data_IF_975688609520
#
_entry.id   IF_975688609520
#
_cell.length_a   1.000
_cell.length_b   1.000
_cell.length_c   1.000
_cell.angle_alpha   90.00
_cell.angle_beta   90.00
_cell.angle_gamma   90.00
#
_symmetry.space_group_name_H-M   'P 1'
#
loop_
_entity.id
_entity.type
_entity.pdbx_description
1 polymer ?
#
# COMPACT_ATOMS: atom_id res chain seq x y z
N UNK A 1 -5.79 52.94 -6.73
CA UNK A 1 -6.88 52.92 -5.53
C UNK A 1 -7.21 51.57 -5.30
N UNK A 2 -6.13 51.42 -3.76
CA UNK A 2 -6.22 49.91 -3.32
C UNK A 2 -7.22 49.32 -2.23
N UNK A 3 -7.64 48.12 -2.56
CA UNK A 3 -8.48 47.64 -1.51
C UNK A 3 -7.93 46.99 -1.27
N UNK A 4 -7.17 46.57 0.09
CA UNK A 4 -6.71 45.57 0.91
C UNK A 4 -7.95 44.74 1.87
N UNK A 5 -8.21 43.65 1.77
CA UNK A 5 -9.57 43.01 2.41
C UNK A 5 -8.22 41.82 3.38
N UNK A 6 -8.16 42.22 4.61
CA UNK A 6 -7.78 41.64 6.02
C UNK A 6 -8.97 40.13 6.48
N UNK A 7 -8.94 39.42 6.44
CA UNK A 7 -9.13 38.49 6.85
C UNK A 7 -8.66 38.16 8.20
N UNK A 8 -9.33 38.48 8.89
CA UNK A 8 -9.61 37.71 10.66
C UNK A 8 -9.47 36.38 11.16
N UNK A 9 -8.38 36.03 11.08
CA UNK A 9 -8.57 34.78 12.11
C UNK A 9 -9.41 34.49 13.37
N UNK A 10 -10.23 33.92 13.77
CA UNK A 10 -10.71 33.35 14.93
C UNK A 10 -10.02 32.54 15.20
N UNK A 11 -9.40 32.37 16.92
CA UNK A 11 -8.37 32.39 17.87
C UNK A 11 -9.63 31.31 18.53
N UNK A 12 -9.98 29.90 18.58
CA UNK A 12 -11.07 29.21 19.74
C UNK A 12 -10.39 28.68 20.46
N UNK A 13 -10.34 29.16 21.99
CA UNK A 13 -10.12 29.19 23.26
C UNK A 13 -10.85 27.84 23.57
N UNK A 14 -10.02 27.34 23.52
CA UNK A 14 -10.78 25.82 24.33
C UNK A 14 -10.22 25.68 25.91
N UNK A 15 -11.15 25.82 26.42
CA UNK A 15 -11.07 26.09 28.50
C UNK A 15 -11.13 24.46 28.60
N UNK A 16 -10.34 23.66 28.59
CA UNK A 16 -10.07 22.41 29.78
C UNK A 16 -10.22 22.91 31.77
N UNK A 17 -11.23 22.46 32.26
CA UNK A 17 -11.45 22.71 33.72
C UNK A 17 -12.45 21.20 34.05
N UNK A 18 -11.51 20.14 33.99
CA UNK A 18 -12.05 18.89 35.08
C UNK A 18 -11.85 18.36 36.38
N UNK A 19 -12.24 19.26 36.86
CA UNK A 19 -12.36 18.71 38.09
C UNK A 19 -13.11 17.77 39.03
N UNK A 20 -12.54 16.39 38.71
CA UNK A 20 -13.30 15.43 39.55
C UNK A 20 -12.44 14.77 40.24
N UNK A 21 -12.20 15.27 41.38
CA UNK A 21 -11.05 14.21 42.41
C UNK A 21 -11.98 13.56 43.18
N UNK A 22 -12.08 12.50 42.26
CA UNK A 22 -13.30 11.05 43.46
C UNK A 22 -12.15 10.74 44.68
N UNK A 23 -11.36 10.72 45.56
CA UNK A 23 -10.93 9.50 46.34
C UNK A 23 -11.16 8.11 46.48
N UNK A 24 -10.10 7.63 45.64
CA UNK A 24 -10.19 6.23 46.40
C UNK A 24 -9.28 5.61 47.26
N UNK A 25 -10.07 5.56 48.65
CA UNK A 25 -8.94 4.72 49.71
C UNK A 25 -8.46 3.50 49.35
N UNK A 26 -6.69 2.93 49.03
CA UNK A 26 -6.74 1.71 49.07
C UNK A 26 -6.71 0.91 50.69
N UNK A 27 -7.38 0.39 50.73
CA UNK A 27 -7.59 -1.06 51.82
C UNK A 27 -6.50 -1.99 51.68
N UNK A 28 -5.78 -2.43 53.20
CA UNK A 28 -4.71 -3.40 52.98
C UNK A 28 -4.60 -4.64 52.83
N UNK A 29 -4.42 -4.92 51.69
CA UNK A 29 -5.00 -6.12 51.26
C UNK A 29 -3.24 -7.61 51.67
N UNK A 30 -3.93 -8.47 52.98
CA UNK A 30 -3.09 -9.55 53.49
C UNK A 30 -2.53 -10.48 52.69
N UNK A 31 -1.03 -10.57 52.76
CA UNK A 31 -0.10 -11.82 52.62
C UNK A 31 -0.99 -13.03 52.39
N UNK A 32 -0.34 -13.64 51.16
CA UNK A 32 -0.05 -14.99 51.08
C UNK A 32 0.65 -15.35 50.23
N UNK A 33 1.43 -15.82 51.05
CA UNK A 33 2.90 -16.37 50.51
C UNK A 33 2.42 -17.73 49.40
N UNK A 34 2.58 -17.77 48.40
CA UNK A 34 2.04 -18.94 47.48
C UNK A 34 3.53 -19.10 47.14
N UNK A 35 4.55 -20.55 47.67
CA UNK A 35 5.62 -21.13 47.78
C UNK A 35 5.28 -21.73 46.43
N UNK A 36 5.80 -21.68 45.15
CA UNK A 36 5.64 -21.95 43.46
C UNK A 36 6.73 -23.05 43.72
N UNK A 37 6.46 -24.91 43.49
CA UNK A 37 7.19 -25.94 43.28
C UNK A 37 8.33 -25.52 42.02
N UNK A 38 9.43 -25.02 42.24
CA UNK A 38 10.75 -25.22 41.27
C UNK A 38 10.67 -26.79 40.63
N UNK A 39 10.04 -26.68 39.27
CA UNK A 39 10.38 -27.59 38.23
C UNK A 39 11.40 -27.40 37.46
N UNK A 40 12.13 -28.49 37.45
CA UNK A 40 13.28 -28.72 37.39
C UNK A 40 13.71 -29.07 35.62
N UNK A 41 14.32 -28.46 35.16
CA UNK A 41 14.67 -28.31 33.59
C UNK A 41 14.72 -29.78 32.98
N UNK A 42 14.41 -30.48 31.71
CA UNK A 42 14.52 -31.62 31.36
C UNK A 42 16.02 -31.39 30.80
N UNK A 43 16.46 -32.45 31.30
CA UNK A 43 18.09 -32.93 31.03
C UNK A 43 18.07 -32.79 29.55
N UNK A 44 19.17 -32.40 28.40
CA UNK A 44 19.42 -32.72 27.34
C UNK A 44 20.23 -33.62 26.90
N UNK A 45 19.50 -35.17 26.81
CA UNK A 45 20.20 -36.17 27.04
C UNK A 45 20.38 -36.50 25.26
N UNK A 46 21.47 -36.47 24.49
CA UNK A 46 21.77 -37.08 23.63
C UNK A 46 21.30 -38.10 22.76
N UNK A 47 21.00 -36.92 21.66
CA UNK A 47 20.26 -37.97 20.21
C UNK A 47 21.80 -37.62 19.69
N UNK A 48 22.55 -38.87 19.80
CA UNK A 48 24.00 -39.55 19.08
C UNK A 48 23.64 -39.93 17.31
N UNK A 49 23.83 -39.44 16.39
CA UNK A 49 24.41 -39.69 15.11
C UNK A 49 22.98 -41.10 14.46
N UNK A 50 22.47 -40.40 13.23
CA UNK A 50 22.62 -41.45 12.09
C UNK A 50 23.07 -40.55 10.98
N UNK A 51 24.35 -40.92 10.31
CA UNK A 51 24.78 -40.55 8.76
C UNK A 51 24.34 -41.00 7.97
N UNK A 52 23.26 -40.34 7.04
CA UNK A 52 23.24 -40.83 5.58
C UNK A 52 23.52 -39.32 5.29
N UNK A 53 24.03 -38.98 4.23
CA UNK A 53 24.86 -37.66 3.63
C UNK A 53 24.29 -37.96 2.28
N UNK A 54 23.91 -37.34 1.27
CA UNK A 54 23.84 -37.08 0.31
C UNK A 54 24.49 -35.91 -0.50
N UNK A 55 25.54 -36.30 -1.45
CA UNK A 55 26.53 -35.06 -2.32
C UNK A 55 26.53 -33.70 -2.60
N UNK A 56 27.21 -32.65 -2.10
CA UNK A 56 27.33 -31.93 -2.41
C UNK A 56 26.60 -31.24 -4.55
N UNK A 57 25.55 -31.20 -4.89
CA UNK A 57 25.14 -30.81 -6.36
C UNK A 57 25.80 -29.59 -6.21
N UNK A 58 26.75 -29.45 -7.02
CA UNK A 58 27.06 -28.82 -8.02
C UNK A 58 26.89 -26.75 -7.97
N UNK A 59 27.95 -26.31 -8.04
CA UNK A 59 27.71 -24.54 -8.35
C UNK A 59 27.19 -24.46 -9.53
N UNK A 60 26.57 -23.57 -9.51
CA UNK A 60 25.65 -23.28 -10.93
C UNK A 60 24.81 -21.66 -11.04
N UNK A 61 26.15 -20.65 -11.51
CA UNK A 61 25.47 -19.36 -11.49
C UNK A 61 25.40 -18.32 -10.54
N UNK A 62 25.95 -17.27 -10.39
CA UNK A 62 26.03 -15.95 -10.57
C UNK A 62 24.74 -15.62 -10.74
N UNK A 63 23.91 -15.17 -10.49
CA UNK A 63 22.69 -14.07 -11.09
C UNK A 63 23.52 -12.81 -10.93
N UNK A 64 24.23 -11.83 -11.73
CA UNK A 64 24.06 -10.58 -11.96
C UNK A 64 23.08 -10.02 -11.76
N UNK A 65 22.93 -9.22 -10.10
CA UNK A 65 21.75 -8.25 -10.18
C UNK A 65 21.97 -7.12 -11.09
N UNK A 66 21.10 -6.95 -11.88
CA UNK A 66 20.65 -5.84 -12.83
C UNK A 66 19.89 -4.61 -12.14
N UNK A 67 20.45 -3.54 -12.33
CA UNK A 67 19.94 -2.06 -11.68
C UNK A 67 18.44 -1.75 -12.06
N UNK A 68 17.39 -1.70 -11.09
CA UNK A 68 16.35 -1.71 -11.88
C UNK A 68 16.36 -0.25 -11.96
N UNK A 69 16.12 -0.17 -13.68
CA UNK A 69 16.06 1.35 -14.25
C UNK A 69 14.66 1.62 -13.59
N UNK A 70 14.49 2.91 -12.95
CA UNK A 70 13.28 3.54 -13.28
C UNK A 70 12.92 4.31 -14.31
N UNK A 71 12.04 4.02 -15.21
CA UNK A 71 10.89 4.31 -16.35
C UNK A 71 10.59 5.54 -15.78
N UNK A 72 10.50 6.46 -16.21
CA UNK A 72 10.14 7.97 -16.00
C UNK A 72 8.93 7.88 -16.61
N UNK A 73 7.52 8.94 -15.97
CA UNK A 73 6.19 9.10 -16.19
C UNK A 73 6.37 9.37 -17.51
N UNK A 74 5.32 8.48 -18.67
CA UNK A 74 4.78 8.80 -19.36
C UNK A 74 3.48 9.59 -19.48
N UNK A 75 4.01 10.86 -19.63
CA UNK A 75 3.05 12.32 -20.10
C UNK A 75 1.73 11.81 -20.83
N UNK A 76 0.69 12.70 -20.46
CA UNK A 76 -0.56 12.37 -21.33
C UNK A 76 -0.27 12.57 -23.01
N UNK A 77 -0.55 11.79 -23.49
CA UNK A 77 -0.85 11.90 -24.95
C UNK A 77 -1.63 12.98 -24.79
N UNK A 78 -1.94 14.24 -25.89
CA UNK A 78 -2.63 14.99 -25.82
C UNK A 78 -3.95 14.41 -26.60
N UNK A 79 -5.41 14.94 -26.96
CA UNK A 79 -6.10 14.39 -27.49
C UNK A 79 -6.13 14.78 -29.16
N UNK A 80 -6.36 14.22 -30.06
CA UNK A 80 -6.42 14.84 -31.38
C UNK A 80 -7.13 15.74 -31.46
N UNK A 81 -6.85 16.73 -32.23
CA UNK A 81 -8.26 17.84 -32.73
C UNK A 81 -9.21 17.75 -33.18
N UNK A 82 -10.31 18.12 -32.54
CA UNK A 82 -11.37 17.82 -33.55
C UNK A 82 -11.51 18.00 -35.04
N UNK A 83 -11.93 17.27 -35.84
CA UNK A 83 -11.82 17.50 -37.10
C UNK A 83 -13.15 18.47 -37.25
N UNK A 84 -13.46 19.25 -37.99
CA UNK A 84 -14.81 19.89 -37.80
C UNK A 84 -15.55 19.72 -39.19
N UNK A 85 -17.00 18.97 -39.17
CA UNK A 85 -17.55 18.36 -39.82
C UNK A 85 -18.29 19.39 -40.82
N UNK A 86 -17.85 19.64 -41.88
CA UNK A 86 -18.53 20.59 -42.37
C UNK A 86 -19.98 19.59 -43.53
N UNK A 87 -21.02 20.00 -43.00
CA UNK A 87 -21.98 19.67 -43.39
C UNK A 87 -21.88 19.92 -45.42
N UNK A 88 -21.59 18.73 -46.23
CA UNK A 88 -22.09 19.30 -47.43
C UNK A 88 -23.24 19.07 -47.94
N UNK A 89 -24.22 20.32 -47.45
CA UNK A 89 -25.82 20.71 -48.14
C UNK A 89 -26.18 20.38 -49.59
N UNK A 90 -26.57 19.24 -49.98
CA UNK A 90 -26.63 19.39 -51.71
C UNK A 90 -28.21 19.86 -51.34
N UNK A 91 -28.25 21.40 -52.28
CA UNK A 91 -29.51 21.83 -52.62
C UNK A 91 -29.91 20.94 -52.81
N UNK A 92 -31.24 20.45 -52.68
CA UNK A 92 -32.05 19.66 -53.70
C UNK A 92 -33.33 20.49 -53.48
N UNK A 93 -33.40 21.52 -54.75
CA UNK A 93 -35.09 21.89 -55.21
C UNK A 93 -35.94 20.95 -55.17
N UNK A 94 -36.99 21.63 -54.26
CA UNK A 94 -37.93 20.37 -54.39
C UNK A 94 -38.69 20.30 -55.59
N UNK A 95 -39.22 19.37 -56.04
CA UNK A 95 -40.18 19.21 -57.01
C UNK A 95 -41.52 20.22 -57.05
N UNK A 96 -41.83 20.99 -58.27
CA UNK A 96 -42.96 22.11 -57.85
C UNK A 96 -43.89 21.53 -57.78
N UNK A 97 -45.04 22.26 -56.89
CA UNK A 97 -46.56 21.58 -56.43
C UNK A 97 -46.98 21.07 -57.87
N UNK A 98 -46.79 21.53 -58.95
CA UNK A 98 -47.25 21.09 -60.14
C UNK A 98 -47.48 19.39 -60.94
N UNK A 99 -46.00 19.01 -60.01
CA UNK A 99 -45.62 17.90 -60.52
C UNK A 99 -46.29 16.57 -59.34
N UNK A 100 -46.64 17.10 -58.27
CA UNK A 100 -47.06 16.38 -57.23
C UNK A 100 -48.81 16.64 -57.60
N UNK A 101 -49.31 17.36 -58.25
CA UNK A 101 -50.89 17.92 -58.42
C UNK A 101 -50.62 16.80 -59.76
N UNK A 102 -50.67 16.67 -60.69
CA UNK A 102 -50.07 15.76 -61.69
C UNK A 102 -50.04 14.78 -61.63
N UNK A 103 -49.10 13.83 -60.76
CA UNK A 103 -49.27 12.83 -60.36
C UNK A 103 -50.23 12.28 -59.83
N UNK A 104 -50.56 12.87 -59.03
CA UNK A 104 -52.21 12.98 -57.68
C UNK A 104 -53.51 13.08 -58.52
N UNK A 105 -53.39 12.98 -59.69
CA UNK A 105 -54.39 13.23 -60.93
C UNK A 105 -54.32 12.02 -62.09
N UNK A 106 -53.18 11.80 -62.24
CA UNK A 106 -52.69 10.30 -63.01
C UNK A 106 -52.92 9.29 -61.95
N UNK A 107 -53.16 9.39 -60.45
CA UNK A 107 -53.64 8.22 -59.69
C UNK A 107 -55.10 8.13 -59.79
N UNK A 108 -55.34 9.10 -59.45
CA UNK A 108 -57.16 9.36 -59.10
C UNK A 108 -57.76 9.22 -60.35
N UNK A 109 -57.53 9.74 -61.38
CA UNK A 109 -58.34 8.91 -62.55
C UNK A 109 -57.64 7.77 -63.43
N UNK A 110 -58.30 6.56 -63.25
CA UNK A 110 -57.74 5.20 -64.04
C UNK A 110 -57.42 5.86 -64.94
N UNK A 111 -56.88 6.57 -65.51
CA UNK A 111 -55.55 6.33 -67.01
C UNK A 111 -55.34 5.28 -66.31
N UNK A 112 -55.43 3.87 -67.54
CA UNK A 112 -55.00 2.43 -67.62
C UNK A 112 -53.53 3.04 -68.27
N UNK A 113 -52.45 3.21 -67.32
CA UNK A 113 -51.22 3.07 -67.04
C UNK A 113 -50.84 1.93 -67.76
N UNK A 114 -50.44 2.29 -69.52
CA UNK A 114 -50.23 0.79 -70.55
C UNK A 114 -49.21 -0.36 -69.81
N UNK A 115 -49.88 -1.38 -69.98
CA UNK A 115 -49.18 -2.56 -68.84
C UNK A 115 -47.70 -2.54 -69.24
N UNK A 116 -47.63 -2.51 -70.26
CA UNK A 116 -46.01 -2.71 -70.66
C UNK A 116 -45.04 -1.33 -69.61
N UNK A 117 -45.55 -0.18 -69.45
CA UNK A 117 -44.34 0.89 -68.40
C UNK A 117 -44.80 -0.07 -67.18
N UNK A 118 -45.76 -0.36 -66.67
CA UNK A 118 -46.08 -1.02 -64.93
C UNK A 118 -44.71 -1.77 -65.16
N UNK A 119 -44.90 -2.73 -66.36
CA UNK A 119 -44.03 -4.35 -66.39
C UNK A 119 -42.60 -3.72 -66.72
N UNK A 120 -42.47 -2.36 -67.42
CA UNK A 120 -40.98 -1.81 -67.12
C UNK A 120 -40.25 -1.67 -65.83
N UNK A 121 -41.45 -0.93 -65.09
CA UNK A 121 -41.42 -0.23 -63.70
C UNK A 121 -40.34 -1.66 -62.65
N UNK A 122 -41.81 -2.43 -63.08
CA UNK A 122 -41.21 -4.00 -61.74
C UNK A 122 -39.99 -4.54 -62.40
N UNK A 123 -39.66 -4.35 -63.89
CA UNK A 123 -38.18 -5.00 -63.75
C UNK A 123 -37.22 -4.19 -63.37
N UNK A 124 -37.51 -2.59 -63.72
CA UNK A 124 -36.30 -1.81 -62.48
C UNK A 124 -36.50 -1.64 -61.21
N UNK A 125 -37.36 -1.98 -60.35
CA UNK A 125 -37.46 -2.32 -59.09
C UNK A 125 -36.69 -3.85 -58.63
N UNK A 126 -36.53 -4.61 -59.57
CA UNK A 126 -36.03 -5.78 -59.13
C UNK A 126 -34.92 -6.02 -59.71
N UNK A 127 -34.13 -5.20 -60.46
CA UNK A 127 -33.07 -5.19 -60.81
C UNK A 127 -32.01 -4.11 -60.49
N UNK A 128 -32.58 -2.94 -60.26
CA UNK A 128 -31.92 -1.79 -59.15
C UNK A 128 -31.77 -2.01 -57.79
N UNK A 129 -30.32 -2.36 -57.71
CA UNK A 129 -30.02 -3.18 -56.14
C UNK A 129 -29.64 -1.40 -55.52
N UNK A 130 -29.85 -0.78 -56.12
CA UNK A 130 -29.74 1.09 -55.53
C UNK A 130 -30.00 1.82 -56.08
N UNK A 131 -30.84 3.15 -55.33
CA UNK A 131 -31.38 4.05 -56.01
C UNK A 131 -30.30 4.95 -57.59
N UNK A 132 -29.10 4.97 -56.89
CA UNK A 132 -27.87 5.48 -57.95
C UNK A 132 -28.22 4.87 -59.64
N UNK A 133 -28.43 3.58 -59.27
CA UNK A 133 -28.77 2.95 -60.78
C UNK A 133 -29.75 3.30 -61.83
N UNK A 134 -31.25 3.53 -60.79
CA UNK A 134 -32.26 3.97 -61.18
C UNK A 134 -31.97 5.54 -62.20
N UNK A 135 -31.66 6.37 -60.85
CA UNK A 135 -31.30 7.55 -60.91
C UNK A 135 -30.37 7.70 -62.77
N UNK A 136 -29.54 6.76 -63.45
CA UNK A 136 -28.83 6.57 -63.93
C UNK A 136 -29.43 5.88 -65.11
N UNK A 137 -30.22 5.09 -64.79
CA UNK A 137 -31.34 4.53 -65.81
C UNK A 137 -32.18 5.62 -66.65
N UNK A 138 -32.57 6.76 -65.48
CA UNK A 138 -34.08 7.53 -66.18
C UNK A 138 -32.73 9.06 -66.89
N UNK A 139 -31.50 8.88 -66.70
CA UNK A 139 -30.30 9.79 -67.44
C UNK A 139 -30.71 9.18 -68.72
N UNK A 140 -30.36 7.92 -69.53
CA UNK A 140 -30.46 7.61 -70.69
C UNK A 140 -31.70 7.24 -70.98
N UNK A 141 -33.00 7.60 -70.84
CA UNK A 141 -34.56 7.55 -71.03
C UNK A 141 -34.77 8.83 -72.07
N UNK A 142 -35.28 8.43 -73.19
CA UNK A 142 -35.65 9.72 -74.12
C UNK A 142 -36.91 10.54 -73.84
N UNK A 143 -37.71 9.03 -73.46
CA UNK A 143 -38.90 9.65 -72.94
C UNK A 143 -39.21 10.38 -71.43
N UNK A 144 -40.39 11.43 -71.63
CA UNK A 144 -40.26 12.85 -70.39
C UNK A 144 -41.11 11.23 -69.45
N UNK A 145 -42.20 10.99 -69.99
CA UNK A 145 -42.55 9.82 -69.07
C UNK A 145 -41.78 8.70 -68.47
N UNK A 146 -41.54 8.62 -68.67
CA UNK A 146 -40.29 7.15 -68.03
C UNK A 146 -39.48 7.85 -67.40
N UNK A 147 -38.81 9.01 -67.86
CA UNK A 147 -38.01 9.80 -66.88
C UNK A 147 -38.32 10.13 -65.92
N UNK A 148 -39.51 10.46 -65.52
CA UNK A 148 -40.59 11.03 -63.86
C UNK A 148 -40.90 9.74 -63.39
N UNK A 149 -41.67 8.59 -63.97
CA UNK A 149 -41.73 7.25 -63.70
C UNK A 149 -40.46 6.63 -62.80
N UNK A 150 -39.04 6.73 -63.41
CA UNK A 150 -38.31 6.44 -62.78
C UNK A 150 -37.62 7.48 -61.45
N UNK A 151 -38.08 8.78 -61.67
CA UNK A 151 -37.60 8.89 -60.90
C UNK A 151 -38.24 8.80 -59.47
N UNK A 152 -39.45 8.99 -59.72
CA UNK A 152 -40.49 8.41 -58.64
C UNK A 152 -40.54 7.48 -58.25
N UNK A 153 -39.87 6.32 -58.83
CA UNK A 153 -39.52 5.08 -58.35
C UNK A 153 -37.86 5.02 -57.72
N UNK A 154 -37.19 5.72 -57.96
CA UNK A 154 -35.82 6.47 -57.24
C UNK A 154 -36.21 6.89 -55.70
N UNK A 155 -36.85 7.76 -55.87
CA UNK A 155 -37.53 8.42 -54.31
C UNK A 155 -38.16 7.57 -53.41
N UNK A 156 -38.98 6.80 -54.18
CA UNK A 156 -39.57 5.74 -52.86
C UNK A 156 -38.47 4.47 -52.94
N UNK A 157 -37.38 4.03 -53.36
CA UNK A 157 -36.57 3.78 -53.19
C UNK A 157 -35.24 4.08 -52.16
N UNK A 158 -35.18 5.37 -51.89
CA UNK A 158 -34.80 6.23 -51.31
C UNK A 158 -35.11 5.82 -49.78
N UNK A 159 -36.83 6.24 -49.82
CA UNK A 159 -37.49 6.52 -48.40
C UNK A 159 -37.25 5.05 -47.87
N UNK A 160 -37.28 3.76 -48.45
CA UNK A 160 -37.22 2.58 -48.37
C UNK A 160 -35.53 2.02 -47.39
N UNK A 161 -34.80 2.71 -47.80
CA UNK A 161 -33.18 2.60 -47.01
C UNK A 161 -33.17 3.59 -46.51
N UNK A 162 -34.04 4.73 -46.23
CA UNK A 162 -34.19 5.85 -45.22
C UNK A 162 -34.49 5.21 -44.02
N UNK A 163 -36.24 4.33 -44.29
CA UNK A 163 -36.44 3.90 -43.20
C UNK A 163 -36.00 2.50 -42.76
N UNK A 164 -35.12 2.00 -43.28
CA UNK A 164 -34.21 0.79 -43.21
C UNK A 164 -32.87 1.44 -41.51
N UNK A 165 -32.56 1.96 -42.35
CA UNK A 165 -31.23 2.93 -41.70
C UNK A 165 -31.47 3.73 -40.34
N UNK A 166 -32.88 4.28 -40.25
CA UNK A 166 -33.62 4.50 -39.35
C UNK A 166 -34.36 3.40 -38.15
N UNK A 167 -34.35 2.34 -38.63
CA UNK A 167 -34.80 1.27 -37.95
C UNK A 167 -33.29 0.85 -37.25
N UNK A 168 -32.41 0.37 -38.25
CA UNK A 168 -30.99 0.38 -37.70
C UNK A 168 -30.24 0.74 -36.32
N UNK A 169 -30.72 2.43 -36.70
CA UNK A 169 -30.22 3.28 -35.76
C UNK A 169 -31.42 3.35 -34.20
N UNK A 170 -32.62 3.20 -34.27
CA UNK A 170 -33.45 2.43 -33.38
C UNK A 170 -33.06 1.36 -32.30
N UNK A 171 -32.56 0.23 -33.36
CA UNK A 171 -31.83 -1.00 -32.54
C UNK A 171 -30.38 -0.41 -31.91
N UNK A 172 -29.26 0.66 -32.35
CA UNK A 172 -28.11 0.69 -31.88
C UNK A 172 -28.50 1.77 -30.73
N UNK A 173 -29.58 3.07 -30.49
CA UNK A 173 -29.70 3.64 -29.71
C UNK A 173 -30.29 2.70 -28.37
N UNK A 174 -30.79 1.51 -28.34
CA UNK A 174 -31.10 1.05 -27.52
C UNK A 174 -29.98 0.22 -26.68
N UNK A 175 -28.98 -0.58 -27.64
CA UNK A 175 -27.69 -0.90 -27.57
C UNK A 175 -26.69 -0.33 -26.23
N UNK A 176 -26.79 1.07 -27.07
CA UNK A 176 -26.31 2.19 -26.43
C UNK A 176 -26.72 2.31 -25.12
N UNK A 177 -28.06 2.41 -24.70
CA UNK A 177 -28.88 2.93 -23.92
C UNK A 177 -28.48 1.78 -22.74
N UNK A 178 -28.44 0.09 -23.14
CA UNK A 178 -28.24 -0.85 -22.14
C UNK A 178 -26.81 -1.01 -21.73
N UNK A 179 -25.59 -0.65 -22.90
CA UNK A 179 -24.43 -0.39 -22.26
C UNK A 179 -23.86 0.70 -21.89
N UNK A 180 -25.07 1.96 -21.41
CA UNK A 180 -24.36 3.06 -20.96
C UNK A 180 -25.12 2.71 -19.66
N UNK A 181 -26.20 1.65 -19.05
CA UNK A 181 -26.71 1.16 -17.71
C UNK A 181 -25.73 0.51 -17.29
N UNK A 182 -24.89 -0.61 -17.72
CA UNK A 182 -23.97 -1.49 -17.55
C UNK A 182 -22.78 -0.82 -16.94
N UNK A 183 -22.57 0.00 -17.81
CA UNK A 183 -21.22 0.80 -17.50
C UNK A 183 -21.53 1.28 -16.06
N UNK A 184 -22.59 1.97 -15.83
CA UNK A 184 -22.61 2.38 -14.40
C UNK A 184 -23.09 1.84 -13.26
N UNK A 185 -23.44 0.57 -13.67
CA UNK A 185 -23.61 -0.54 -12.53
C UNK A 185 -21.75 -0.79 -12.12
N UNK A 186 -21.31 -1.26 -13.23
CA UNK A 186 -19.88 -2.11 -12.89
C UNK A 186 -18.81 -0.49 -12.22
N UNK A 187 -18.94 0.63 -12.56
CA UNK A 187 -18.58 1.87 -12.03
C UNK A 187 -18.98 1.65 -10.70
N UNK A 188 -20.59 1.71 -10.56
CA UNK A 188 -21.04 1.52 -8.68
C UNK A 188 -20.29 0.40 -8.21
N UNK A 189 -20.12 -0.97 -8.85
CA UNK A 189 -19.86 -1.92 -7.82
C UNK A 189 -18.69 -1.92 -8.15
N UNK A 190 -17.33 -1.16 -8.57
CA UNK A 190 -16.51 -1.33 -8.57
C UNK A 190 -15.56 -0.26 -7.55
N UNK A 191 -16.66 1.07 -7.05
CA UNK A 191 -16.52 1.93 -6.33
C UNK A 191 -16.96 1.70 -4.87
N UNK A 192 -18.15 0.87 -4.74
CA UNK A 192 -18.53 -0.18 -3.64
C UNK A 192 -17.68 -1.23 -2.87
N UNK A 193 -17.40 -2.12 -4.04
CA UNK A 193 -16.74 -3.36 -3.71
C UNK A 193 -15.33 -2.51 -3.42
N UNK A 194 -14.37 -2.69 -4.45
CA UNK A 194 -12.83 -2.09 -4.35
C UNK A 194 -12.56 -0.90 -3.27
N UNK A 195 -13.78 -0.07 -3.20
CA UNK A 195 -13.41 0.94 -1.95
C UNK A 195 -14.04 0.44 -0.71
N UNK A 196 -14.65 -0.08 -0.59
CA UNK A 196 -14.75 -0.87 1.37
C UNK A 196 -13.72 -1.80 1.63
N UNK A 197 -13.01 -2.73 0.83
CA UNK A 197 -12.13 -3.16 0.71
C UNK A 197 -10.42 -2.73 0.92
N UNK A 198 -10.40 -1.90 0.55
CA UNK A 198 -9.07 -0.93 0.56
C UNK A 198 -9.13 0.35 1.74
N UNK A 199 -10.47 0.43 1.81
CA UNK A 199 -10.88 1.25 3.17
C UNK A 199 -10.81 0.13 4.22
N UNK A 200 -10.97 -1.27 4.30
CA UNK A 200 -10.67 -1.86 5.77
C UNK A 200 -9.66 -2.27 5.80
N UNK A 201 -8.76 -2.70 4.61
CA UNK A 201 -7.38 -2.54 4.53
C UNK A 201 -6.27 -1.53 5.10
N UNK A 202 -7.04 -0.54 5.05
CA UNK A 202 -6.49 0.62 5.37
C UNK A 202 -6.45 1.24 7.25
N UNK A 203 -7.56 0.50 7.56
CA UNK A 203 -8.35 0.13 9.07
C UNK A 203 -7.22 -0.62 9.58
N UNK A 204 -7.24 -1.59 9.31
CA UNK A 204 -6.71 -2.91 9.69
C UNK A 204 -5.04 -2.31 9.88
N UNK A 205 -4.27 -1.81 8.82
CA UNK A 205 -2.96 -1.29 9.10
C UNK A 205 -2.72 -0.23 10.00
N UNK A 206 -3.77 0.45 10.03
CA UNK A 206 -3.81 1.62 10.89
C UNK A 206 -3.14 1.34 12.28
N UNK A 207 -4.35 0.04 12.73
CA UNK A 207 -4.49 -0.53 14.03
C UNK A 207 -3.44 -0.93 14.13
N UNK A 208 -2.91 -2.15 13.35
CA UNK A 208 -1.44 -2.38 13.13
C UNK A 208 -0.05 -1.71 13.51
N UNK A 209 -0.22 -0.77 12.85
CA UNK A 209 0.50 0.13 13.09
C UNK A 209 0.61 1.05 14.46
N UNK A 210 0.09 1.01 14.68
CA UNK A 210 -0.55 1.21 16.79
C UNK A 210 -0.22 0.87 17.43
N UNK A 211 -0.49 -0.61 17.12
CA UNK A 211 0.13 -1.53 18.13
C UNK A 211 1.28 -2.16 18.22
N UNK A 212 2.22 -2.04 16.70
CA UNK A 212 3.64 -2.12 16.99
C UNK A 212 4.40 -0.32 17.51
N UNK A 213 3.61 0.91 17.11
CA UNK A 213 4.00 1.97 18.54
C UNK A 213 3.96 1.62 19.65
N UNK A 214 3.10 1.06 20.54
CA UNK A 214 2.81 0.64 21.78
C UNK A 214 3.89 -0.29 21.84
N UNK A 215 4.45 -1.49 21.29
CA UNK A 215 5.35 -2.15 21.54
C UNK A 215 6.67 -1.46 21.49
N UNK A 216 6.66 -0.77 20.65
CA UNK A 216 8.44 0.38 20.56
C UNK A 216 8.15 0.91 21.82
N UNK A 217 7.27 1.25 21.95
CA UNK A 217 7.31 2.17 23.85
C UNK A 217 7.64 1.45 24.79
N UNK A 218 6.95 0.47 25.02
CA UNK A 218 7.17 -0.67 25.72
C UNK A 218 8.52 -0.86 26.39
N UNK A 219 9.17 -1.44 24.61
CA UNK A 219 10.33 -1.88 24.65
C UNK A 219 11.28 -0.58 25.03
N UNK A 220 11.42 0.44 24.30
CA UNK A 220 12.01 1.49 25.16
C UNK A 220 12.27 1.68 26.70
N UNK A 221 11.02 1.56 27.05
CA UNK A 221 11.02 1.73 28.44
C UNK A 221 11.75 0.97 29.51
N UNK A 222 11.18 -0.13 28.78
CA UNK A 222 12.11 -1.55 29.26
C UNK A 222 14.00 -1.54 29.34
N UNK A 223 14.36 -0.93 27.65
CA UNK A 223 15.49 -0.72 27.93
C UNK A 223 16.12 0.30 28.38
N UNK A 224 15.34 1.52 28.93
CA UNK A 224 16.20 2.22 29.92
C UNK A 224 16.30 1.98 31.51
N UNK A 225 14.92 1.31 32.04
CA UNK A 225 15.18 0.53 33.25
C UNK A 225 16.43 -0.53 33.44
N UNK A 226 16.73 -1.00 32.15
CA UNK A 226 18.39 -1.99 31.93
C UNK A 226 19.41 -1.24 31.94
N UNK A 227 18.96 0.14 31.46
CA UNK A 227 20.26 1.20 31.89
C UNK A 227 20.75 1.39 32.87
N UNK A 228 19.91 1.82 33.61
CA UNK A 228 20.05 2.57 34.99
C UNK A 228 20.32 1.73 35.51
N UNK A 229 19.89 -0.29 35.54
CA UNK A 229 20.40 -1.00 36.73
C UNK A 229 21.27 -1.64 36.11
N UNK A 230 22.05 -1.10 34.90
CA UNK A 230 23.86 -1.34 35.08
C UNK A 230 24.86 -0.62 35.11
N UNK A 231 24.23 0.95 34.93
CA UNK A 231 24.61 2.12 36.04
C UNK A 231 25.15 1.72 37.39
N UNK A 232 23.45 1.02 37.75
CA UNK A 232 24.05 1.02 39.24
C UNK A 232 24.77 0.16 39.92
N UNK A 233 25.04 -1.45 38.95
CA UNK A 233 26.01 -2.06 39.44
C UNK A 233 27.63 -2.13 38.85
N UNK A 234 27.46 -0.77 37.70
CA UNK A 234 28.94 -0.21 37.82
C UNK A 234 28.93 0.28 38.77
N UNK A 235 28.24 0.84 39.11
CA UNK A 235 28.90 1.79 40.91
C UNK A 235 29.19 0.95 41.73
N UNK A 236 28.35 -0.01 42.13
CA UNK A 236 28.55 -1.07 43.08
C UNK A 236 29.95 -2.10 42.98
N UNK A 237 30.23 -2.31 41.26
CA UNK A 237 31.43 -2.38 40.73
C UNK A 237 33.12 -1.40 41.28
N UNK A 238 32.57 -0.05 41.11
CA UNK A 238 34.06 0.15 41.52
C UNK A 238 34.02 0.35 42.97
N UNK A 239 33.13 0.88 44.34
CA UNK A 239 32.92 0.85 45.37
C UNK A 239 33.75 -0.57 45.81
N UNK A 240 33.46 -1.29 45.51
CA UNK A 240 34.07 -2.76 45.59
C UNK A 240 35.08 -2.61 45.11
N UNK A 241 35.59 -2.41 44.40
CA UNK A 241 37.09 -2.34 43.95
C UNK A 241 37.65 -1.49 45.05
N UNK A 242 37.14 0.06 45.33
CA UNK A 242 37.93 0.80 46.27
C UNK A 242 38.48 -0.13 47.41
N UNK A 243 37.21 -0.70 48.02
CA UNK A 243 37.18 -1.47 49.14
C UNK A 243 38.30 -2.26 49.05
N UNK A 244 38.52 -3.27 48.45
CA UNK A 244 39.19 -4.10 48.06
C UNK A 244 40.70 -3.59 48.03
N UNK A 245 41.27 -2.47 47.06
CA UNK A 245 42.55 -1.53 47.41
C UNK A 245 42.65 -1.64 48.75
N UNK A 246 41.99 -1.16 49.73
CA UNK A 246 41.84 -0.23 50.97
C UNK A 246 42.20 -1.64 51.85
N UNK A 247 41.29 -2.27 51.68
CA UNK A 247 41.71 -3.54 52.63
C UNK A 247 43.04 -4.34 52.23
N UNK A 248 44.06 -4.44 50.66
CA UNK A 248 44.73 -4.85 50.64
C UNK A 248 46.20 -3.91 50.59
N UNK A 249 45.76 -2.61 51.23
CA UNK A 249 46.69 -1.52 51.63
C UNK A 249 46.76 -1.87 53.61
N UNK A 250 45.82 -2.06 53.84
CA UNK A 250 45.49 -2.91 55.47
C UNK A 250 46.59 -3.70 55.39
N UNK A 251 46.20 -4.35 54.46
CA UNK A 251 47.04 -6.11 55.25
C UNK A 251 48.77 -6.08 54.73
N UNK A 252 49.22 -5.37 53.86
CA UNK A 252 50.85 -4.55 53.91
C UNK A 252 50.75 -3.94 55.06
N UNK A 253 50.31 -3.34 55.18
CA UNK A 253 50.63 -2.19 56.96
C UNK A 253 50.43 -3.41 57.81
N UNK A 254 49.71 -4.48 58.27
CA UNK A 254 49.82 -5.55 58.93
C UNK A 254 50.94 -6.53 58.90
N UNK A 255 51.34 -6.60 57.78
CA UNK A 255 52.14 -7.62 57.54
C UNK A 255 53.74 -7.08 58.23
N UNK A 256 54.17 -5.72 57.71
CA UNK A 256 54.93 -5.01 58.24
C UNK A 256 54.83 -4.80 59.50
N UNK A 257 54.24 -4.56 60.41
CA UNK A 257 53.66 -4.56 61.32
C UNK A 257 53.91 -6.21 62.03
N UNK A 258 54.04 -6.93 61.45
CA UNK A 258 54.02 -8.45 62.16
C UNK A 258 55.81 -8.55 61.95
N UNK A 259 56.30 -8.32 60.75
CA UNK A 259 57.48 -8.54 60.70
C UNK A 259 58.62 -7.94 61.63
N UNK A 260 57.63 -6.58 61.75
CA UNK A 260 58.77 -6.08 62.79
C UNK A 260 58.32 -6.23 64.50
N UNK A 261 57.65 -6.98 64.93
CA UNK A 261 57.65 -7.97 65.80
C UNK A 261 58.47 -8.71 65.51
N UNK A 262 58.23 -9.44 64.80
CA UNK A 262 59.55 -10.57 64.59
C UNK A 262 61.01 -10.36 64.95
N UNK A 263 61.38 -8.76 64.24
CA UNK A 263 62.51 -8.48 64.54
C UNK A 263 62.91 -8.49 66.06
N UNK A 264 61.82 -7.86 66.47
CA UNK A 264 62.14 -7.44 68.12
C UNK A 264 62.05 -8.32 68.76
N UNK A 265 61.27 -9.70 68.97
CA UNK A 265 61.40 -11.22 69.44
C UNK A 265 63.18 -11.47 68.83
N UNK A 266 63.33 -11.73 67.92
CA UNK A 266 64.47 -12.12 67.50
C UNK A 266 65.73 -10.95 68.80
N UNK A 267 65.79 -9.47 68.28
CA UNK A 267 66.43 -9.03 69.25
C UNK A 267 66.43 -9.65 70.64
N UNK A 268 65.08 -9.65 71.50
CA UNK A 268 65.50 -9.84 72.58
C UNK A 268 65.78 -11.77 72.80
N UNK A 269 65.78 -12.24 71.80
CA UNK A 269 65.85 -13.45 72.14
C UNK A 269 67.77 -13.52 72.08
N UNK A 270 68.20 -12.95 71.10
CA UNK A 270 69.76 -12.29 71.18
C UNK A 270 70.02 -12.27 72.70
N UNK A 271 69.34 -11.00 73.18
CA UNK A 271 69.77 -10.60 74.06
C UNK A 271 69.58 -11.65 75.51
N UNK A 272 68.58 -12.35 75.53
CA UNK A 272 68.52 -13.45 76.82
C UNK A 272 69.78 -14.23 76.57
N UNK A 273 70.11 -14.98 75.24
CA UNK A 273 71.14 -15.72 74.68
C UNK A 273 72.77 -15.31 75.27
N UNK A 274 73.02 -13.65 75.14
CA UNK A 274 73.82 -13.48 75.61
C UNK A 274 74.32 -13.40 76.80
N UNK A 275 73.25 -12.79 77.90
CA UNK A 275 73.10 -12.57 79.12
C UNK A 275 73.01 -14.08 80.07
N UNK A 276 72.55 -15.71 79.18
CA UNK A 276 72.89 -16.69 79.58
C UNK A 276 74.27 -16.93 79.35
N UNK A 277 75.16 -16.60 78.23
CA UNK A 277 76.07 -17.05 78.38
C UNK A 277 77.09 -16.23 79.14
N UNK A 278 76.93 -14.95 79.39
CA UNK A 278 77.40 -14.03 80.42
C UNK A 278 77.36 -14.89 81.98
N UNK A 279 76.11 -14.87 82.57
CA UNK A 279 76.33 -15.72 83.20
C UNK A 279 76.61 -16.66 83.77
N UNK A 280 76.78 -17.71 82.75
CA UNK A 280 77.79 -18.82 82.89
C UNK A 280 79.54 -18.50 82.71
N UNK A 281 79.62 -17.45 82.46
CA UNK A 281 81.05 -17.15 82.58
C UNK A 281 81.25 -16.65 83.82
N UNK A 282 80.40 -15.88 84.22
CA UNK A 282 80.67 -15.25 86.00
C UNK A 282 80.62 -16.24 87.25
N UNK A 283 79.64 -16.53 86.93
CA UNK A 283 79.59 -18.30 87.54
C UNK A 283 80.48 -19.24 88.41
N UNK A 284 81.41 -19.44 87.09
CA UNK A 284 82.29 -20.28 88.04
C UNK A 284 81.83 -21.69 88.67
N UNK A 285 80.58 -21.73 88.02
CA UNK A 285 80.09 -23.30 88.52
C UNK A 285 80.70 -24.05 87.28
N UNK A 286 81.38 -24.61 88.08
CA UNK A 286 82.48 -26.03 87.50
C UNK A 286 80.74 -27.32 87.57
N UNK A 287 80.22 -26.89 86.70
CA UNK A 287 78.92 -28.32 86.99
C UNK A 287 79.90 -29.36 85.86
N UNK A 288 80.23 -30.16 86.73
CA UNK A 288 80.95 -31.71 86.53
C UNK A 288 80.00 -32.10 86.05
N UNK A 289 79.58 -32.51 84.79
CA UNK A 289 79.21 -34.06 84.82
C UNK A 289 79.70 -34.55 84.59
#
# INVERSE_FOLDING_TARGET
>A
MSNQRFSKKRVVEVEDVSDANTAFSPSPTVGMTTTLPFRPSPSMSTLLADSARPAPSNIGNASTSTPLSHTPSSLPTPAPPAIPATPVSVAITPPTDKVVEMVRDMTNYKARVPKQLLDAVGRVEKVADNASQVVHASAMADDAAMKELLMVTAVGMTGKLLDKMRIDNAGRDKDIYEAQTDIQVLEEELHQGMGAELNESLVENRQAIAEHGEAIEEHGEALEEHGETLEEHDGRILNLQAELESLRSEVEVLKAKQEQREREMEQLRNLVQSLVHNAAQQGGINVGF
#
